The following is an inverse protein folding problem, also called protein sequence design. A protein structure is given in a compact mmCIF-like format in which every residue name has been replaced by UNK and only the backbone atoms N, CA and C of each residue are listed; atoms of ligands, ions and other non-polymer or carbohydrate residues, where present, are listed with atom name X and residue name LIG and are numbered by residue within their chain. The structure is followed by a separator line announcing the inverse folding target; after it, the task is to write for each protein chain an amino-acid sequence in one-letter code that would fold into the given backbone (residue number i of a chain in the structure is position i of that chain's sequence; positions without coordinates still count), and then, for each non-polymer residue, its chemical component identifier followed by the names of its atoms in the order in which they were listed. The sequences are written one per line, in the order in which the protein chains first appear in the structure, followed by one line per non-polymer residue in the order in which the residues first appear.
data_IF_384590885030
#
_entry.id   IF_384590885030
#
_cell.length_a   1.000
_cell.length_b   1.000
_cell.length_c   1.000
_cell.angle_alpha   90.00
_cell.angle_beta   90.00
_cell.angle_gamma   90.00
#
_symmetry.space_group_name_H-M   'P 1'
#
loop_
_entity.id
_entity.type
_entity.pdbx_description
1 polymer ?
#
# COMPACT_ATOMS: atom_id res chain seq x y z
N UNK A 1 -7.12 5.67 4.48
CA UNK A 1 -5.99 5.92 3.22
C UNK A 1 -6.08 5.00 2.36
N UNK A 2 -5.82 5.44 1.33
CA UNK A 2 -5.71 4.55 -0.15
C UNK A 2 -4.09 4.55 -0.44
N UNK A 3 -4.15 3.59 -0.38
CA UNK A 3 -2.22 2.98 -1.14
C UNK A 3 -2.68 2.28 -2.53
N UNK A 4 -2.33 2.87 -3.21
CA UNK A 4 -2.07 2.92 -5.02
C UNK A 4 -0.55 2.07 -4.88
N UNK A 5 -0.70 0.35 -5.39
CA UNK A 5 0.50 0.13 -5.28
C UNK A 5 0.91 -0.91 -7.07
N UNK A 6 1.80 -0.48 -7.75
CA UNK A 6 2.16 -1.22 -9.05
C UNK A 6 1.96 -2.44 -8.81
N UNK A 7 1.92 -3.62 -9.84
CA UNK A 7 2.34 -4.76 -10.14
C UNK A 7 3.57 -5.10 -9.73
N UNK A 8 4.68 -4.36 -9.92
CA UNK A 8 6.10 -4.41 -9.44
C UNK A 8 6.22 -3.95 -8.42
N UNK A 9 5.73 -3.65 -7.13
CA UNK A 9 5.87 -3.14 -6.11
C UNK A 9 6.07 -4.17 -5.76
N UNK A 10 7.70 -4.45 -4.23
CA UNK A 10 7.33 -5.73 -3.64
C UNK A 10 6.53 -5.37 -2.16
N UNK A 11 6.10 -6.91 -2.33
CA UNK A 11 5.33 -7.08 -1.06
C UNK A 11 5.70 -6.63 0.42
N UNK A 12 6.93 -6.48 0.98
CA UNK A 12 7.42 -6.05 1.79
C UNK A 12 7.06 -4.23 2.02
N UNK A 13 7.24 -3.73 0.75
CA UNK A 13 6.94 -2.42 1.00
C UNK A 13 6.21 -1.70 1.27
N UNK A 14 5.15 -2.22 0.27
CA UNK A 14 3.65 -2.34 0.70
C UNK A 14 3.18 -2.84 2.27
N UNK A 15 3.72 -3.85 3.23
CA UNK A 15 3.71 -4.35 4.47
C UNK A 15 3.77 -2.90 5.09
N UNK A 16 5.42 -2.33 4.67
CA UNK A 16 5.89 -1.66 5.56
C UNK A 16 5.32 -0.37 5.75
N UNK A 17 4.83 0.11 4.54
CA UNK A 17 3.87 1.34 4.89
C UNK A 17 2.61 1.33 5.27
N UNK A 18 2.27 -0.05 5.35
CA UNK A 18 0.75 -0.67 5.93
C UNK A 18 0.62 -0.55 7.81
N UNK A 19 2.37 -0.77 7.82
CA UNK A 19 2.62 -0.77 9.90
C UNK A 19 2.73 0.30 9.94
N UNK A 20 3.55 1.23 8.88
CA UNK A 20 3.43 3.03 9.83
C UNK A 20 2.07 3.46 9.90
N UNK A 21 1.51 3.10 8.63
CA UNK A 21 0.10 3.58 8.75
C UNK A 21 -0.93 3.37 10.16
N UNK A 22 -0.91 1.59 10.00
CA UNK A 22 -1.56 1.62 11.60
C UNK A 22 -0.63 2.24 12.95
N UNK A 23 0.61 2.05 12.49
CA UNK A 23 1.48 3.13 13.76
C UNK A 23 0.85 4.26 14.39
N UNK A 24 0.62 5.03 13.49
CA UNK A 24 -0.12 6.09 13.59
C UNK A 24 -1.57 6.16 13.19
N UNK A 25 -1.87 5.51 14.21
CA UNK A 25 -3.87 4.92 14.51
C UNK A 25 -4.50 5.13 13.25
N UNK A 26 -4.27 5.36 11.84
CA UNK A 26 -4.79 4.98 10.57
C UNK A 26 -5.53 3.47 10.76
N UNK A 27 -7.00 3.09 10.87
CA UNK A 27 -7.23 2.58 11.26
C UNK A 27 -7.52 1.42 9.87
N UNK A 28 -7.98 2.19 8.59
CA UNK A 28 -8.68 1.36 7.34
C UNK A 28 -7.51 2.11 6.24
N UNK A 29 -7.12 1.38 5.75
CA UNK A 29 -6.68 0.78 4.79
C UNK A 29 -7.02 0.73 3.31
N UNK A 30 -7.46 0.97 2.42
CA UNK A 30 -7.49 0.35 0.96
C UNK A 30 -6.52 0.47 0.10
N UNK A 31 -6.44 -0.83 -0.25
CA UNK A 31 -5.07 -1.35 -1.57
C UNK A 31 -5.79 -1.10 -3.01
N UNK A 32 -5.10 -0.66 -3.47
CA UNK A 32 -5.79 -0.04 -5.03
C UNK A 32 -4.50 -0.96 -5.83
N UNK A 33 -4.60 -1.90 -6.94
CA UNK A 33 -3.56 -2.57 -7.81
C UNK A 33 -3.56 -1.20 -8.51
N UNK A 34 -2.58 -0.87 -9.23
CA UNK A 34 -2.40 0.22 -10.23
C UNK A 34 -2.34 -0.56 -11.52
N UNK A 35 -2.91 -0.27 -12.51
CA UNK A 35 -2.73 -0.83 -13.73
C UNK A 35 -1.23 -0.58 -14.21
N UNK A 36 -0.38 -1.94 -14.71
CA UNK A 36 1.19 -1.65 -15.05
C UNK A 36 0.66 -0.93 -16.85
N UNK A 37 1.46 0.24 -16.47
CA UNK A 37 1.23 0.89 -17.95
C UNK A 37 2.76 0.33 -18.13
N UNK A 38 2.55 -0.55 -19.21
CA UNK A 38 3.54 -1.13 -20.08
C UNK A 38 4.51 -0.20 -21.23
#
# INVERSE_FOLDING_TARGET
VVIRASGTTPYKDVIAVVDLLQSNNVRKVGLLAQPQSN
#
